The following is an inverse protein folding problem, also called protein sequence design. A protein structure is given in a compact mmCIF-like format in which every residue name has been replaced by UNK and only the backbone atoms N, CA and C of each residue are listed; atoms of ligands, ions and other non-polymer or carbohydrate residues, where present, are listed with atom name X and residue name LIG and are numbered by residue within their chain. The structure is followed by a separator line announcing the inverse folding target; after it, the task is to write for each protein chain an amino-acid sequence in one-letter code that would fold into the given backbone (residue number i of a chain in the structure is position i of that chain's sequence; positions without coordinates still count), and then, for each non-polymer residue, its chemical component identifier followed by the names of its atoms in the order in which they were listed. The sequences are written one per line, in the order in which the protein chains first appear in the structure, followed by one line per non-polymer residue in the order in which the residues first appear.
data_IF_720463783263
#
_entry.id   IF_720463783263
#
_cell.length_a   1.000
_cell.length_b   1.000
_cell.length_c   1.000
_cell.angle_alpha   90.00
_cell.angle_beta   90.00
_cell.angle_gamma   90.00
#
_symmetry.space_group_name_H-M   'P 1'
#
loop_
_entity.id
_entity.type
_entity.pdbx_description
1 polymer ?
#
# COMPACT_ATOMS: atom_id res chain seq x y z
N UNK A 1 -17.12 -59.28 35.67
CA UNK A 1 -16.10 -58.17 36.68
C UNK A 1 -15.49 -57.28 35.85
N UNK A 2 -15.21 -56.11 35.34
CA UNK A 2 -14.56 -55.13 35.34
C UNK A 2 -13.92 -55.05 34.01
N UNK A 3 -15.11 -54.20 33.17
CA UNK A 3 -14.55 -53.27 32.02
C UNK A 3 -13.32 -52.71 32.23
N UNK A 4 -12.50 -53.09 30.46
CA UNK A 4 -11.74 -51.97 30.01
C UNK A 4 -12.30 -50.97 29.21
N UNK A 5 -12.51 -49.99 29.04
CA UNK A 5 -13.13 -49.14 28.17
C UNK A 5 -11.78 -48.59 27.53
N UNK A 6 -11.18 -48.48 25.79
CA UNK A 6 -9.98 -47.00 25.78
C UNK A 6 -10.58 -46.73 24.67
N UNK A 7 -10.99 -46.11 24.45
CA UNK A 7 -11.54 -45.01 23.35
C UNK A 7 -10.55 -44.66 22.35
N UNK A 8 -10.41 -45.19 21.32
CA UNK A 8 -9.48 -44.58 20.28
C UNK A 8 -10.55 -44.46 18.80
N UNK A 9 -10.74 -43.39 18.19
CA UNK A 9 -10.23 -41.58 18.37
C UNK A 9 -10.78 -40.96 17.36
N UNK A 10 -12.02 -40.09 17.56
CA UNK A 10 -12.28 -39.10 17.01
C UNK A 10 -11.40 -38.25 16.35
N UNK A 11 -10.40 -37.45 15.12
CA UNK A 11 -10.40 -36.84 14.30
C UNK A 11 -9.81 -37.11 13.13
N UNK A 12 -10.54 -36.53 12.10
CA UNK A 12 -9.86 -36.03 10.49
C UNK A 12 -11.01 -34.72 10.38
N UNK A 13 -10.87 -33.67 11.26
CA UNK A 13 -10.96 -32.73 10.62
C UNK A 13 -9.80 -31.52 10.34
N UNK A 14 -9.72 -31.12 9.23
CA UNK A 14 -8.88 -29.90 9.10
C UNK A 14 -7.66 -30.44 8.02
N UNK A 15 -7.69 -30.64 6.98
CA UNK A 15 -6.88 -30.66 5.93
C UNK A 15 -7.86 -30.11 4.40
N UNK A 16 -8.57 -28.85 4.66
CA UNK A 16 -9.19 -27.88 3.49
C UNK A 16 -8.64 -26.68 4.53
N UNK A 17 -8.07 -25.54 4.58
CA UNK A 17 -7.40 -24.77 3.21
C UNK A 17 -6.22 -24.29 3.51
N UNK A 18 -4.97 -24.84 3.44
CA UNK A 18 -3.88 -23.73 3.41
C UNK A 18 -3.38 -23.17 2.45
N UNK A 19 -3.94 -23.14 1.25
CA UNK A 19 -3.50 -22.35 0.00
C UNK A 19 -3.55 -21.02 -0.32
N UNK A 20 -5.00 -20.66 0.06
CA UNK A 20 -5.58 -19.19 0.57
C UNK A 20 -4.11 -18.01 0.73
N UNK A 21 -3.45 -18.21 1.75
CA UNK A 21 -2.86 -17.49 2.33
C UNK A 21 -1.49 -17.09 1.34
N UNK A 22 -0.79 -18.27 1.04
CA UNK A 22 0.18 -17.90 0.34
C UNK A 22 0.28 -16.93 -1.20
N UNK A 23 -1.36 -17.13 -1.65
CA UNK A 23 -1.17 -16.42 -2.84
C UNK A 23 -1.57 -15.32 -2.99
N UNK A 24 -1.46 -14.56 -1.64
CA UNK A 24 -1.51 -12.89 -1.08
C UNK A 24 0.16 -12.45 -1.16
N UNK A 25 1.00 -12.90 -0.73
CA UNK A 25 2.16 -12.70 -0.31
C UNK A 25 2.90 -12.66 -1.58
N UNK A 26 2.91 -13.60 -3.05
CA UNK A 26 3.52 -13.95 -4.45
C UNK A 26 2.74 -12.33 -4.77
N UNK A 27 2.31 -11.54 -4.79
CA UNK A 27 1.68 -10.43 -6.01
C UNK A 27 2.63 -9.53 -6.14
N UNK A 28 2.92 -9.25 -7.70
CA UNK A 28 4.11 -7.94 -7.25
C UNK A 28 3.93 -6.95 -6.09
N UNK A 29 4.69 -5.98 -6.13
CA UNK A 29 4.38 -4.94 -5.17
C UNK A 29 3.61 -3.78 -5.71
N UNK A 30 3.26 -3.70 -7.21
CA UNK A 30 2.68 -2.56 -7.98
C UNK A 30 1.25 -2.79 -8.07
N UNK A 31 0.78 -4.22 -7.55
CA UNK A 31 -0.51 -4.60 -7.36
C UNK A 31 -1.11 -4.77 -6.01
N UNK A 32 -0.04 -4.96 -4.99
CA UNK A 32 -0.71 -4.57 -3.57
C UNK A 32 -0.81 -2.97 -3.20
N UNK A 33 0.29 -2.00 -4.17
CA UNK A 33 -0.26 -0.61 -4.39
C UNK A 33 -1.06 -0.21 -4.71
N UNK A 34 -1.55 -0.43 -6.29
CA UNK A 34 -2.68 -0.03 -6.93
C UNK A 34 -3.93 -0.82 -6.11
N UNK A 35 -3.99 -1.73 -5.19
CA UNK A 35 -5.20 -2.63 -4.55
C UNK A 35 -5.34 -1.65 -2.95
N UNK A 36 -4.11 -1.18 -2.70
CA UNK A 36 -4.21 -0.08 -1.44
C UNK A 36 -4.74 0.81 -1.29
N UNK A 37 -4.39 1.83 -2.69
CA UNK A 37 -4.60 2.96 -3.09
C UNK A 37 -5.62 3.34 -4.14
N UNK A 38 -6.41 2.16 -4.37
CA UNK A 38 -7.44 2.23 -5.66
C UNK A 38 -8.17 3.45 -4.89
N UNK A 39 -8.46 3.56 -3.70
CA UNK A 39 -9.73 5.22 -3.11
C UNK A 39 -9.45 6.33 -3.77
N UNK A 40 -7.79 6.79 -4.15
CA UNK A 40 -7.28 7.71 -4.96
C UNK A 40 -7.92 8.11 -5.91
N UNK A 41 -8.61 6.80 -6.90
CA UNK A 41 -9.41 7.39 -8.12
C UNK A 41 -11.05 7.71 -7.71
N UNK A 42 -11.13 7.66 -6.26
CA UNK A 42 -12.58 8.64 -5.96
C UNK A 42 -12.21 9.93 -5.78
N UNK A 43 -10.98 10.74 -5.47
CA UNK A 43 -10.68 12.13 -5.01
C UNK A 43 -10.71 12.34 -6.84
N UNK A 44 -11.33 13.77 -6.78
CA UNK A 44 -11.84 14.26 -7.78
C UNK A 44 -10.08 15.00 -8.47
N UNK A 45 -9.63 15.50 -7.98
CA UNK A 45 -8.26 16.22 -7.79
C UNK A 45 -7.40 15.08 -7.97
N UNK A 46 -7.27 13.87 -8.22
CA UNK A 46 -5.96 13.58 -8.50
C UNK A 46 -5.94 12.89 -10.08
N UNK A 47 -5.15 13.49 -11.02
CA UNK A 47 -5.27 13.47 -12.33
C UNK A 47 -4.55 11.99 -12.81
N UNK A 48 -3.70 11.66 -12.09
CA UNK A 48 -2.89 10.03 -11.61
C UNK A 48 -2.30 9.57 -10.77
N UNK A 49 -1.94 8.80 -10.65
CA UNK A 49 -1.00 7.87 -10.00
C UNK A 49 -0.06 6.68 -10.39
N UNK A 50 1.08 6.84 -10.15
CA UNK A 50 2.04 5.83 -10.41
C UNK A 50 3.21 5.14 -9.08
N UNK A 51 3.60 4.42 -10.10
CA UNK A 51 4.44 3.47 -8.94
C UNK A 51 5.56 3.45 -9.63
N UNK A 52 6.83 3.14 -8.78
CA UNK A 52 8.16 2.91 -8.46
C UNK A 52 8.87 2.75 -7.74
N UNK A 53 9.19 0.87 -7.76
CA UNK A 53 9.56 0.40 -6.31
C UNK A 53 9.13 0.68 -5.16
N UNK A 54 9.54 1.21 -4.07
CA UNK A 54 8.55 1.94 -2.88
C UNK A 54 8.27 3.53 -3.19
N UNK A 55 8.39 4.31 -4.06
CA UNK A 55 8.11 5.10 -4.24
C UNK A 55 6.29 5.00 -5.12
N UNK A 56 5.64 6.26 -4.46
CA UNK A 56 4.29 6.35 -4.87
C UNK A 56 4.23 7.65 -5.56
N UNK A 57 3.92 8.00 -6.74
CA UNK A 57 3.42 9.51 -7.14
C UNK A 57 2.31 9.49 -7.65
N UNK A 58 1.52 10.74 -6.79
CA UNK A 58 0.67 11.21 -6.88
C UNK A 58 0.22 12.79 -7.82
N UNK A 59 0.25 13.02 -9.02
CA UNK A 59 -0.10 14.24 -9.65
C UNK A 59 -1.69 14.93 -8.88
N UNK A 60 -1.97 15.76 -9.00
CA UNK A 60 -3.08 16.50 -8.72
C UNK A 60 -3.60 17.35 -9.91
N UNK A 61 -4.99 17.87 -10.51
CA UNK A 61 -5.73 18.74 -11.33
C UNK A 61 -5.78 19.72 -10.13
N UNK A 62 -5.60 20.24 -8.85
CA UNK A 62 -5.60 20.99 -8.49
C UNK A 62 -5.55 20.82 -7.00
N UNK A 63 -5.13 21.41 -6.03
CA UNK A 63 -4.84 21.17 -4.25
C UNK A 63 -5.88 20.83 -3.77
N UNK A 64 -6.47 19.13 -3.21
CA UNK A 64 -7.72 18.92 -2.39
C UNK A 64 -7.71 20.06 -0.97
N UNK A 65 -8.73 20.25 -0.67
CA UNK A 65 -8.72 21.01 1.14
C UNK A 65 -8.25 19.68 2.34
N UNK A 66 -8.62 18.66 1.95
CA UNK A 66 -7.59 17.79 2.44
C UNK A 66 -5.96 16.95 2.17
N UNK A 67 -5.53 17.80 1.16
CA UNK A 67 -4.10 17.20 0.93
C UNK A 67 -3.48 16.89 1.25
N UNK A 68 -2.83 17.19 2.73
CA UNK A 68 -1.90 16.65 3.82
C UNK A 68 -2.43 15.27 4.07
N UNK A 69 -3.86 15.44 4.33
CA UNK A 69 -4.08 14.04 5.23
C UNK A 69 -3.78 13.01 3.64
N UNK A 70 -4.63 13.17 2.67
CA UNK A 70 -4.92 12.22 1.84
C UNK A 70 -3.38 11.54 1.21
N UNK A 71 -2.58 12.43 1.44
CA UNK A 71 -0.82 12.18 1.44
C UNK A 71 -0.71 11.18 2.11
N UNK A 72 -0.59 11.53 3.67
CA UNK A 72 0.07 10.83 4.79
C UNK A 72 -1.16 9.56 4.62
N UNK A 73 -2.07 9.26 4.42
CA UNK A 73 -3.15 8.10 4.33
C UNK A 73 -2.69 7.31 3.21
N UNK A 74 -2.52 8.04 1.98
CA UNK A 74 -1.79 6.95 1.30
C UNK A 74 -0.01 6.72 1.28
N UNK A 75 0.71 7.15 2.00
CA UNK A 75 1.74 7.02 2.46
C UNK A 75 1.64 5.15 3.82
N UNK A 76 1.09 5.87 4.83
CA UNK A 76 0.76 4.83 5.91
C UNK A 76 0.05 3.71 5.00
N UNK A 77 -0.61 3.66 4.33
CA UNK A 77 -1.43 2.29 3.53
C UNK A 77 -0.53 1.57 2.43
N UNK A 78 0.50 2.59 1.81
CA UNK A 78 1.19 2.11 0.94
C UNK A 78 2.07 1.34 1.40
N UNK A 79 2.65 1.85 2.55
CA UNK A 79 3.79 0.89 3.60
C UNK A 79 3.16 -0.12 4.34
N UNK A 80 1.86 -0.26 4.74
CA UNK A 80 1.10 -1.96 5.20
C UNK A 80 1.25 -2.89 4.29
N UNK A 81 0.74 -1.94 2.81
CA UNK A 81 0.59 -3.15 1.80
C UNK A 81 1.80 -3.76 1.26
N UNK A 82 3.06 -3.25 1.64
CA UNK A 82 4.40 -3.82 1.05
C UNK A 82 5.34 -4.06 2.18
N UNK A 83 4.97 -3.86 3.86
CA UNK A 83 5.69 -4.41 4.65
C UNK A 83 6.90 -3.57 4.75
N UNK A 84 7.36 -2.34 4.03
CA UNK A 84 8.49 -1.84 3.91
C UNK A 84 8.34 -0.44 3.91
N UNK A 85 8.99 1.06 4.18
CA UNK A 85 9.30 2.34 3.98
C UNK A 85 8.90 2.09 2.39
N UNK A 86 7.86 3.16 2.46
CA UNK A 86 7.17 3.98 1.34
C UNK A 86 7.03 5.45 0.98
N UNK A 87 7.77 5.94 0.22
CA UNK A 87 7.87 7.59 -0.09
C UNK A 87 7.09 8.03 -1.09
N UNK A 88 5.54 8.76 -0.78
CA UNK A 88 5.00 9.26 -1.42
C UNK A 88 5.01 11.06 -1.38
N UNK A 89 5.00 10.94 -3.10
CA UNK A 89 5.10 12.04 -3.89
C UNK A 89 3.80 12.98 -4.38
N UNK A 90 3.49 13.54 -3.61
CA UNK A 90 2.24 14.58 -4.49
C UNK A 90 3.03 15.60 -5.43
N UNK A 91 2.66 15.78 -6.19
CA UNK A 91 3.41 16.71 -7.85
C UNK A 91 2.59 17.76 -8.04
N UNK A 92 2.98 18.43 -8.46
CA UNK A 92 2.10 19.47 -9.16
C UNK A 92 1.25 19.51 -10.36
N UNK A 93 0.07 19.92 -10.39
CA UNK A 93 -0.92 19.55 -11.56
C UNK A 93 0.30 20.10 -13.40
N UNK A 94 0.03 18.96 -14.05
CA UNK A 94 0.84 19.24 -15.23
C UNK A 94 2.10 18.45 -15.10
N UNK A 95 2.94 18.18 -13.76
CA UNK A 95 3.87 17.24 -14.16
C UNK A 95 3.69 16.13 -14.65
N UNK A 96 5.08 15.37 -15.80
CA UNK A 96 5.04 14.58 -15.96
C UNK A 96 5.97 13.57 -15.79
N UNK A 97 6.22 12.61 -15.33
CA UNK A 97 7.11 11.63 -14.98
C UNK A 97 8.07 11.29 -15.99
N UNK A 98 9.67 10.93 -16.22
CA UNK A 98 10.42 10.84 -17.23
C UNK A 98 9.68 9.76 -17.68
N UNK A 99 9.70 9.19 -18.77
CA UNK A 99 9.80 7.10 -19.32
C UNK A 99 10.66 6.70 -18.53
N UNK A 100 11.76 6.76 -17.96
CA UNK A 100 12.82 6.35 -16.81
C UNK A 100 13.07 6.70 -15.77
N UNK A 101 12.48 6.77 -15.03
CA UNK A 101 12.09 7.15 -13.40
C UNK A 101 13.66 6.31 -12.79
N UNK A 102 14.77 5.85 -12.89
CA UNK A 102 16.00 5.63 -12.67
C UNK A 102 17.01 7.03 -12.33
N UNK A 103 16.63 7.38 -10.69
CA UNK A 103 17.66 8.36 -10.25
C UNK A 103 16.86 9.89 -10.63
N UNK A 104 15.82 9.81 -11.23
CA UNK A 104 14.78 10.97 -10.65
C UNK A 104 14.77 11.56 -9.39
N UNK A 105 14.80 12.80 -9.13
CA UNK A 105 14.05 13.38 -8.18
C UNK A 105 12.88 14.44 -8.46
N UNK A 106 11.64 14.59 -8.23
CA UNK A 106 10.41 15.43 -8.44
C UNK A 106 11.28 16.53 -7.84
N UNK A 107 10.46 17.76 -7.46
CA UNK A 107 10.51 18.29 -6.95
C UNK A 107 9.09 18.70 -6.60
N UNK A 108 8.45 17.93 -5.45
CA UNK A 108 7.06 17.47 -4.85
C UNK A 108 6.38 18.67 -4.32
N UNK A 109 5.19 19.14 -4.22
CA UNK A 109 4.26 19.81 -3.38
C UNK A 109 4.65 19.54 -2.06
N UNK A 110 4.45 17.90 -1.66
CA UNK A 110 4.51 17.54 -0.23
C UNK A 110 5.18 16.19 -0.86
N UNK A 111 6.21 15.85 0.15
CA UNK A 111 6.73 14.59 0.51
C UNK A 111 5.89 13.79 1.46
N UNK A 112 5.62 12.66 1.84
CA UNK A 112 5.27 11.59 2.78
C UNK A 112 6.46 10.89 2.87
N UNK A 113 6.85 9.98 3.77
CA UNK A 113 7.40 8.76 4.23
C UNK A 113 6.94 8.03 5.32
N UNK A 114 6.28 7.04 5.14
CA UNK A 114 6.00 6.22 6.41
C UNK A 114 6.45 4.49 6.09
N UNK A 115 6.60 3.84 7.21
CA UNK A 115 6.46 2.68 7.43
C UNK A 115 5.66 2.03 7.83
N UNK A 116 5.56 0.31 8.39
CA UNK A 116 4.31 -0.24 8.51
C UNK A 116 3.35 0.30 9.31
N UNK A 117 3.68 0.92 10.32
CA UNK A 117 4.18 1.19 11.86
C UNK A 117 3.32 2.32 11.88
N UNK A 118 4.40 3.55 10.88
CA UNK A 118 3.63 5.17 11.51
C UNK A 118 4.02 6.28 10.33
N UNK A 119 4.05 7.84 9.96
CA UNK A 119 4.50 8.10 9.35
C UNK A 119 5.83 8.86 10.07
N UNK A 120 6.86 8.62 8.67
CA UNK A 120 8.69 8.90 9.48
C UNK A 120 8.76 9.97 9.73
N UNK A 121 8.32 10.82 8.09
CA UNK A 121 8.81 12.40 8.04
C UNK A 121 7.31 12.62 6.83
N UNK A 122 7.38 13.89 7.38
CA UNK A 122 6.32 14.92 6.19
C UNK A 122 6.41 16.32 6.08
N UNK A 123 6.52 16.75 5.11
CA UNK A 123 6.69 18.22 4.71
C UNK A 123 5.36 18.56 4.29
N UNK A 124 4.15 17.94 4.00
CA UNK A 124 2.81 18.19 4.35
C UNK A 124 2.37 19.19 5.29
N UNK A 125 2.04 20.18 4.83
CA UNK A 125 0.85 21.35 5.72
C UNK A 125 -0.02 21.78 4.97
#
# INVERSE_FOLDING_TARGET
MIRKALMVGMMTVGLLFPGISQALEDRPDWQKLDKALMYLRGVPEVAWVKFHENNVYISWKGQPENFARINQVAAKKAAQALHNEVTVYSLPPGEELPADMWGYEPSPLCRTIANPHEIVDSNCH
#
